data_IF_854307818551
#
_entry.id   IF_854307818551
#
_cell.length_a   1.000
_cell.length_b   1.000
_cell.length_c   1.000
_cell.angle_alpha   90.00
_cell.angle_beta   90.00
_cell.angle_gamma   90.00
#
_symmetry.space_group_name_H-M   'P 1'
#
loop_
_entity.id
_entity.type
_entity.pdbx_description
1 polymer ?
#
# COMPACT_ATOMS: atom_id res chain seq x y z
N UNK A 1 -31.13 -4.58 9.58
CA UNK A 1 -30.03 -3.91 10.07
C UNK A 1 -28.87 -4.12 9.54
N UNK A 2 -27.87 -4.87 9.83
CA UNK A 2 -26.65 -4.74 8.79
C UNK A 2 -26.45 -4.86 7.54
N UNK A 3 -27.15 -5.02 6.58
CA UNK A 3 -27.46 -5.23 5.19
C UNK A 3 -27.91 -3.67 5.07
N UNK A 4 -28.66 -2.59 6.02
CA UNK A 4 -28.87 -1.74 5.49
C UNK A 4 -27.30 -0.73 5.48
N UNK A 5 -26.97 -0.76 7.24
CA UNK A 5 -25.07 -0.29 6.88
C UNK A 5 -24.30 -0.82 5.92
N UNK A 6 -24.17 -2.18 5.48
CA UNK A 6 -23.17 -2.21 4.37
C UNK A 6 -23.60 -1.60 3.03
N UNK A 7 -25.16 -1.33 2.78
CA UNK A 7 -25.17 -1.08 1.43
C UNK A 7 -25.09 0.69 1.89
N UNK A 8 -25.20 1.40 2.42
CA UNK A 8 -24.81 2.71 3.07
C UNK A 8 -23.26 2.81 2.95
N UNK A 9 -22.47 1.82 3.35
CA UNK A 9 -20.94 2.30 3.48
C UNK A 9 -20.58 2.08 1.89
N UNK A 10 -21.11 1.13 0.73
CA UNK A 10 -21.31 1.06 -0.13
C UNK A 10 -21.36 2.03 -1.17
N UNK A 11 -22.39 2.64 -0.61
CA UNK A 11 -22.93 3.81 -1.86
C UNK A 11 -21.62 4.92 -0.89
N UNK A 12 -21.35 5.28 0.23
CA UNK A 12 -20.20 6.33 0.74
C UNK A 12 -19.17 5.61 -0.26
N UNK A 13 -18.68 4.93 -0.47
CA UNK A 13 -17.35 4.15 -1.04
C UNK A 13 -17.60 4.12 -2.20
N UNK A 14 -18.38 4.46 -2.86
CA UNK A 14 -19.06 4.20 -4.90
C UNK A 14 -18.91 5.70 -4.74
N UNK A 15 -19.03 6.60 -4.09
CA UNK A 15 -18.83 7.95 -4.25
C UNK A 15 -17.61 8.81 -3.87
N UNK A 16 -16.79 8.48 -2.62
CA UNK A 16 -15.71 8.75 -2.63
C UNK A 16 -14.49 8.09 -3.41
N UNK A 17 -14.60 6.82 -4.11
CA UNK A 17 -13.58 6.67 -5.17
C UNK A 17 -14.32 6.52 -6.26
N UNK A 18 -15.30 7.48 -6.78
CA UNK A 18 -16.00 7.98 -7.85
C UNK A 18 -14.68 8.52 -8.71
N UNK A 19 -15.42 8.72 -10.00
CA UNK A 19 -14.60 9.75 -11.04
C UNK A 19 -13.83 10.71 -10.53
N UNK A 20 -14.52 11.67 -9.58
CA UNK A 20 -13.32 12.66 -9.31
C UNK A 20 -12.23 12.72 -8.71
N UNK A 21 -12.12 11.42 -7.58
CA UNK A 21 -11.26 11.24 -7.11
C UNK A 21 -10.21 10.72 -7.70
N UNK A 22 -10.39 9.46 -8.47
CA UNK A 22 -10.04 9.15 -9.58
C UNK A 22 -8.71 10.14 -10.41
N UNK A 23 -9.72 10.94 -10.99
CA UNK A 23 -9.20 11.87 -12.61
C UNK A 23 -8.03 12.84 -11.24
N UNK A 24 -8.50 13.35 -10.30
CA UNK A 24 -8.34 13.90 -9.58
C UNK A 24 -6.41 13.27 -8.92
N UNK A 25 -6.32 12.63 -8.80
CA UNK A 25 -5.06 11.48 -8.37
C UNK A 25 -3.96 11.60 -9.84
N UNK A 26 -4.99 10.56 -10.68
CA UNK A 26 -4.50 10.68 -12.06
C UNK A 26 -3.82 12.48 -12.80
N UNK A 27 -4.76 12.96 -13.01
CA UNK A 27 -4.16 14.38 -13.20
C UNK A 27 -3.46 14.90 -12.65
N UNK A 28 -3.16 14.68 -11.39
CA UNK A 28 -1.90 15.32 -10.41
C UNK A 28 -0.58 14.01 -10.77
N UNK A 29 -0.59 12.96 -10.89
CA UNK A 29 0.30 12.43 -11.23
C UNK A 29 0.76 12.80 -12.99
N UNK A 30 0.23 12.78 -13.59
CA UNK A 30 0.22 13.65 -15.46
C UNK A 30 1.04 14.86 -15.13
N UNK A 31 0.48 15.85 -14.41
CA UNK A 31 1.23 17.24 -14.26
C UNK A 31 2.08 16.66 -13.15
N UNK A 32 2.68 16.10 -12.54
CA UNK A 32 3.62 16.53 -11.56
C UNK A 32 4.76 15.51 -12.87
N UNK A 33 4.64 14.51 -13.58
CA UNK A 33 5.28 13.59 -14.77
C UNK A 33 5.94 14.86 -15.78
N UNK A 34 4.93 15.02 -16.65
CA UNK A 34 5.18 16.41 -17.48
C UNK A 34 6.36 17.00 -17.00
N UNK A 35 5.61 18.20 -15.74
CA UNK A 35 6.66 19.42 -14.93
C UNK A 35 7.87 18.52 -14.57
N UNK A 36 8.44 17.22 -14.57
CA UNK A 36 9.58 16.95 -14.29
C UNK A 36 10.18 16.23 -15.40
N UNK A 37 9.66 16.41 -16.33
CA UNK A 37 10.26 15.92 -17.28
C UNK A 37 10.47 14.65 -17.46
N UNK A 38 9.39 13.27 -17.30
CA UNK A 38 9.34 11.84 -17.27
C UNK A 38 10.48 11.74 -16.19
N UNK A 39 10.57 12.22 -14.82
CA UNK A 39 11.74 12.07 -14.06
C UNK A 39 11.84 10.45 -13.39
N UNK A 40 10.75 9.47 -13.18
CA UNK A 40 10.43 8.71 -13.03
C UNK A 40 11.34 7.66 -14.13
N UNK A 41 11.71 8.06 -15.47
CA UNK A 41 11.70 6.97 -16.27
C UNK A 41 13.24 7.05 -16.75
N UNK A 42 13.59 8.45 -16.84
CA UNK A 42 15.33 9.17 -16.53
C UNK A 42 16.07 9.12 -15.75
N UNK A 43 15.47 8.75 -14.31
CA UNK A 43 16.11 8.46 -12.91
C UNK A 43 15.95 7.55 -12.56
N UNK A 44 15.68 6.44 -12.71
CA UNK A 44 15.30 5.19 -12.17
C UNK A 44 16.71 4.47 -11.80
N UNK A 45 17.09 4.46 -12.67
CA UNK A 45 18.80 3.95 -12.84
C UNK A 45 19.34 4.50 -11.45
N UNK A 46 19.30 5.83 -11.27
CA UNK A 46 20.04 6.71 -10.55
C UNK A 46 19.11 6.40 -8.72
N UNK A 47 17.81 6.61 -8.70
CA UNK A 47 17.08 5.62 -7.43
C UNK A 47 17.23 4.71 -7.36
N UNK A 48 17.89 3.77 -8.31
CA UNK A 48 17.74 2.16 -7.42
C UNK A 48 20.12 2.53 -7.05
N UNK A 49 20.57 3.27 -7.89
CA UNK A 49 21.64 3.31 -7.33
C UNK A 49 21.32 3.83 -5.80
N UNK A 50 20.84 4.76 -5.65
CA UNK A 50 21.00 5.50 -4.07
C UNK A 50 20.22 4.55 -3.36
N UNK A 51 19.45 3.55 -3.33
CA UNK A 51 18.51 3.13 -2.58
C UNK A 51 19.54 2.70 -1.47
N UNK A 52 20.73 1.69 -2.35
CA UNK A 52 21.65 1.08 -1.57
C UNK A 52 22.94 2.10 -0.96
N UNK A 53 22.54 3.46 -1.15
CA UNK A 53 23.54 4.41 -0.97
C UNK A 53 22.93 4.87 1.05
N UNK A 54 23.84 4.34 2.18
CA UNK A 54 23.44 5.62 3.00
C UNK A 54 23.88 6.05 3.26
N UNK A 55 23.66 7.22 3.44
CA UNK A 55 24.12 8.77 4.15
C UNK A 55 24.40 8.74 5.46
N UNK A 56 25.85 9.12 6.42
CA UNK A 56 26.05 9.24 7.57
C UNK A 56 25.18 10.24 8.00
N UNK A 57 25.19 11.71 7.59
CA UNK A 57 24.74 12.81 8.03
C UNK A 57 23.64 13.50 7.43
N UNK A 58 23.02 14.32 8.27
CA UNK A 58 21.79 14.92 8.23
C UNK A 58 20.56 14.56 9.18
N UNK A 59 19.64 15.28 9.18
CA UNK A 59 18.66 15.43 10.29
C UNK A 59 17.77 14.40 10.31
N UNK A 60 17.51 12.83 10.91
CA UNK A 60 17.37 12.18 10.84
C UNK A 60 17.12 11.25 11.90
N UNK A 61 16.17 10.08 12.02
CA UNK A 61 16.01 8.80 12.63
C UNK A 61 16.94 7.37 12.30
N UNK A 62 16.79 6.95 10.73
CA UNK A 62 16.97 5.61 9.99
C UNK A 62 17.60 6.50 8.83
N UNK A 63 17.81 5.06 8.24
CA UNK A 63 18.90 5.23 7.21
C UNK A 63 17.67 5.40 5.57
N UNK A 64 17.75 6.50 4.73
CA UNK A 64 17.26 6.26 3.72
C UNK A 64 16.92 5.17 3.13
N UNK A 65 17.44 4.09 3.44
CA UNK A 65 16.94 2.38 3.27
C UNK A 65 16.10 1.74 4.13
N UNK A 66 16.12 2.05 5.76
CA UNK A 66 15.35 2.01 6.43
C UNK A 66 13.77 2.81 6.46
N UNK A 67 14.15 4.13 5.64
CA UNK A 67 13.05 4.69 5.22
C UNK A 67 12.19 4.03 4.20
N UNK A 68 12.87 3.49 2.95
CA UNK A 68 11.73 2.85 2.47
C UNK A 68 11.42 1.41 2.70
N UNK A 69 12.48 0.91 3.29
CA UNK A 69 12.00 -0.10 3.95
C UNK A 69 10.46 -0.25 5.17
N UNK A 70 10.72 0.49 5.38
CA UNK A 70 9.37 1.11 6.35
C UNK A 70 8.13 1.33 5.52
N UNK A 71 8.24 2.45 4.47
CA UNK A 71 7.16 2.96 3.75
C UNK A 71 7.11 1.32 2.43
N UNK A 72 7.66 0.69 2.16
CA UNK A 72 7.49 -0.77 1.87
C UNK A 72 6.55 -1.65 2.38
N UNK A 73 6.89 -2.06 3.95
CA UNK A 73 6.12 -2.43 4.89
C UNK A 73 4.96 -2.12 4.96
N UNK A 74 4.67 -0.61 4.98
CA UNK A 74 2.65 0.14 5.00
C UNK A 74 2.63 -0.31 3.34
N UNK A 75 3.14 -0.57 2.68
CA UNK A 75 2.52 -1.01 1.10
C UNK A 75 2.30 -2.29 0.99
N UNK A 76 3.42 -3.11 0.90
CA UNK A 76 3.37 -4.38 0.19
C UNK A 76 3.08 -5.08 1.28
N UNK A 77 1.00 -5.78 0.54
CA UNK A 77 0.84 -6.01 2.25
C UNK A 77 -0.35 -7.22 1.26
N UNK A 78 -1.39 -6.72 1.91
CA UNK A 78 -2.41 -8.05 1.01
C UNK A 78 -3.10 -6.98 0.00
N UNK A 79 -3.10 -5.90 -0.41
CA UNK A 79 -3.20 -5.30 -1.78
C UNK A 79 -2.29 -5.89 -2.68
N UNK A 80 -1.39 -6.21 -2.42
CA UNK A 80 -0.35 -7.37 -3.88
C UNK A 80 -0.86 -8.30 -4.01
N UNK A 81 -1.49 -9.07 -3.48
CA UNK A 81 -2.29 -10.45 -3.74
C UNK A 81 -3.55 -10.58 -4.03
N UNK A 82 -4.39 -10.50 -2.40
CA UNK A 82 -5.86 -9.89 -2.59
C UNK A 82 -6.57 -9.12 -3.51
N UNK A 83 -5.28 -7.58 -3.17
CA UNK A 83 -5.65 -6.60 -3.68
C UNK A 83 -6.29 -6.68 -5.37
N UNK A 84 -4.74 -6.87 -5.89
CA UNK A 84 -4.80 -7.29 -7.69
C UNK A 84 -5.81 -8.10 -7.99
N UNK A 85 -6.01 -9.45 -7.02
CA UNK A 85 -6.55 -10.90 -7.16
C UNK A 85 -8.41 -10.03 -7.64
N UNK A 86 -8.65 -9.09 -6.71
CA UNK A 86 -9.91 -8.82 -6.57
C UNK A 86 -10.28 -7.65 -7.59
N UNK A 87 -9.45 -6.85 -7.78
CA UNK A 87 -9.37 -5.92 -9.36
C UNK A 87 -9.66 -6.72 -10.66
N UNK A 88 -8.72 -7.43 -10.63
CA UNK A 88 -8.65 -8.62 -11.67
C UNK A 88 -9.90 -9.06 -12.29
N UNK A 89 -10.43 -9.72 -11.05
CA UNK A 89 -12.07 -10.15 -10.89
C UNK A 89 -13.14 -9.33 -11.21
N UNK A 90 -13.15 -8.39 -10.66
CA UNK A 90 -14.23 -7.33 -11.09
C UNK A 90 -14.09 -6.73 -12.07
N UNK A 91 -12.98 -6.10 -12.45
CA UNK A 91 -12.88 -5.17 -13.70
C UNK A 91 -12.09 -5.92 -15.03
N UNK A 92 -11.81 -7.58 -14.92
CA UNK A 92 -11.10 -8.09 -15.79
C UNK A 92 -10.15 -7.94 -15.97
N UNK A 93 -9.17 -8.80 -17.01
CA UNK A 93 -7.74 -8.34 -16.77
C UNK A 93 -7.28 -7.28 -17.16
N UNK A 94 -8.46 -6.40 -17.75
CA UNK A 94 -7.85 -4.97 -18.25
C UNK A 94 -7.65 -3.81 -16.77
N UNK A 95 -8.35 -4.22 -15.74
CA UNK A 95 -7.99 -3.70 -14.88
C UNK A 95 -6.37 -3.72 -14.91
N UNK A 96 -5.40 -4.50 -14.99
CA UNK A 96 -4.41 -4.41 -14.61
C UNK A 96 -3.24 -3.71 -15.39
N UNK A 97 -3.97 -3.65 -16.83
CA UNK A 97 -3.43 -2.18 -17.22
C UNK A 97 -3.41 -1.11 -16.50
N UNK A 98 -4.76 -0.74 -16.28
CA UNK A 98 -5.23 0.26 -15.46
C UNK A 98 -4.26 0.60 -14.33
N UNK A 99 -4.04 -0.43 -13.56
CA UNK A 99 -3.37 -0.44 -11.93
C UNK A 99 -1.96 -0.11 -12.93
N UNK A 100 -1.40 -0.55 -13.69
CA UNK A 100 0.37 -0.02 -14.31
C UNK A 100 0.24 1.08 -14.79
N UNK A 101 -0.81 1.89 -15.19
CA UNK A 101 -0.88 2.81 -15.56
C UNK A 101 -0.60 4.39 -14.87
N UNK A 102 -1.74 3.77 -14.04
CA UNK A 102 -1.70 4.52 -12.59
C UNK A 102 -0.62 4.65 -12.00
N UNK A 103 0.00 3.35 -11.49
CA UNK A 103 1.55 3.34 -10.51
C UNK A 103 2.42 4.01 -11.90
N UNK A 104 2.94 4.39 -12.82
CA UNK A 104 3.29 5.07 -13.62
C UNK A 104 3.43 6.36 -13.24
N UNK A 105 2.24 6.94 -13.34
CA UNK A 105 2.14 8.56 -13.03
C UNK A 105 1.96 8.50 -11.16
N UNK A 106 1.81 7.52 -10.80
CA UNK A 106 2.12 7.31 -9.50
C UNK A 106 3.65 7.49 -8.68
N UNK A 107 4.45 7.05 -9.51
CA UNK A 107 5.62 7.10 -9.15
C UNK A 107 6.10 8.53 -8.97
N UNK A 108 5.94 9.30 -10.24
CA UNK A 108 5.96 11.06 -9.64
C UNK A 108 5.26 11.86 -8.82
N UNK A 109 4.52 11.02 -8.21
CA UNK A 109 3.56 11.50 -7.19
C UNK A 109 4.12 11.45 -6.04
N UNK A 110 4.81 9.81 -5.87
CA UNK A 110 5.53 9.26 -4.54
C UNK A 110 7.22 10.22 -4.44
N UNK A 111 7.84 10.27 -5.90
CA UNK A 111 8.73 11.62 -5.81
C UNK A 111 8.53 12.75 -5.05
N UNK A 112 7.09 13.49 -5.20
CA UNK A 112 7.24 14.85 -4.88
C UNK A 112 6.40 14.45 -3.23
N UNK A 113 6.11 13.77 -2.67
CA UNK A 113 5.58 13.34 -1.55
C UNK A 113 6.78 13.51 -0.71
N UNK A 114 7.82 12.60 -0.95
CA UNK A 114 8.88 12.17 -0.31
C UNK A 114 9.91 13.36 -0.40
N UNK A 115 10.03 14.26 -1.56
CA UNK A 115 10.33 15.16 -1.69
C UNK A 115 10.48 16.76 -0.48
N UNK A 116 8.75 16.57 -0.84
CA UNK A 116 8.37 17.72 0.35
C UNK A 116 8.25 17.21 1.71
N UNK A 117 7.76 15.81 2.17
CA UNK A 117 8.34 15.31 3.60
C UNK A 117 9.58 15.92 3.95
N UNK A 118 10.96 15.60 3.60
CA UNK A 118 12.07 15.88 3.81
C UNK A 118 12.33 17.68 4.06
N UNK A 119 12.04 18.58 2.81
CA UNK A 119 11.81 19.96 2.65
C UNK A 119 11.19 20.15 4.41
N UNK A 120 10.22 20.16 4.51
CA UNK A 120 9.24 20.61 5.40
C UNK A 120 9.13 19.90 6.43
N UNK A 121 9.85 18.94 7.15
CA UNK A 121 10.14 18.22 8.40
C UNK A 121 11.18 19.12 9.47
N UNK A 122 10.37 19.28 10.56
CA UNK A 122 10.60 19.44 11.76
C UNK A 122 11.43 17.95 12.85
N UNK A 123 12.39 18.82 12.90
CA UNK A 123 12.50 17.71 14.07
C UNK A 123 12.45 18.25 15.52
N UNK A 124 11.64 17.36 16.56
CA UNK A 124 11.16 17.39 17.71
C UNK A 124 12.15 18.13 19.06
N UNK A 125 11.91 18.55 20.05
CA UNK A 125 13.25 18.50 21.22
C UNK A 125 13.42 17.55 21.66
N UNK A 126 13.14 16.33 21.80
CA UNK A 126 13.75 14.90 21.85
C UNK A 126 14.75 14.42 20.63
N UNK A 127 14.65 14.81 19.37
CA UNK A 127 15.48 14.63 18.18
C UNK A 127 15.13 14.00 17.67
N UNK A 128 13.41 13.17 17.46
CA UNK A 128 12.50 13.08 16.35
C UNK A 128 12.26 13.66 15.14
N UNK A 129 12.38 13.07 14.02
CA UNK A 129 11.92 14.01 13.22
C UNK A 129 10.39 13.61 13.04
N UNK A 130 9.66 14.68 12.35
CA UNK A 130 8.50 14.87 11.98
C UNK A 130 7.75 15.12 10.91
N UNK A 131 7.47 14.80 9.89
CA UNK A 131 7.10 15.11 8.39
C UNK A 131 5.75 14.35 8.21
N UNK A 132 5.88 15.08 6.62
CA UNK A 132 4.52 14.06 5.91
C UNK A 132 3.21 15.07 5.39
N UNK A 133 1.88 14.87 4.76
CA UNK A 133 1.31 15.65 4.16
C UNK A 133 0.77 17.09 5.49
N UNK A 134 0.45 16.74 6.74
CA UNK A 134 0.30 17.70 7.55
C UNK A 134 1.39 18.43 8.01
N UNK A 135 2.39 18.37 8.19
CA UNK A 135 3.47 19.53 7.96
C UNK A 135 4.00 20.48 6.79
N UNK A 136 3.38 19.85 5.54
CA UNK A 136 3.78 20.31 4.41
C UNK A 136 2.68 20.85 3.91
N UNK A 137 1.61 20.71 4.32
CA UNK A 137 0.37 21.46 4.21
C UNK A 137 0.15 22.09 4.96
N UNK A 138 0.44 22.88 6.26
CA UNK A 138 0.77 23.64 7.24
C UNK A 138 2.10 24.75 6.85
N UNK A 139 2.95 24.27 6.70
CA UNK A 139 3.90 24.76 6.67
C UNK A 139 4.18 25.84 5.11
N UNK A 140 4.01 24.26 4.27
CA UNK A 140 4.50 24.71 2.51
C UNK A 140 3.38 25.26 2.32
N UNK A 141 1.90 25.66 2.47
CA UNK A 141 0.61 26.27 1.92
C UNK A 141 0.67 27.35 2.84
N UNK A 142 0.65 27.60 4.27
CA UNK A 142 0.92 28.73 4.91
C UNK A 142 0.04 27.86 6.29
N UNK A 143 -0.25 28.94 7.53
CA UNK A 143 -0.59 28.45 8.09
C UNK A 143 -2.32 28.59 8.43
N UNK A 144 -2.53 28.99 7.54
CA UNK A 144 -4.16 29.11 7.36
C UNK A 144 -4.71 27.93 6.74
N UNK A 145 -3.76 26.87 5.75
CA UNK A 145 -4.45 25.93 5.80
C UNK A 145 -4.15 24.60 7.23
N UNK A 146 -4.00 25.07 7.89
CA UNK A 146 -3.82 23.70 9.43
C UNK A 146 -4.68 23.60 9.45
N UNK A 147 -6.07 23.72 9.02
CA UNK A 147 -7.71 22.60 9.07
C UNK A 147 -7.22 21.63 8.54
N UNK A 148 -6.86 21.80 6.99
CA UNK A 148 -6.52 20.76 6.06
C UNK A 148 -5.63 19.71 6.78
N UNK A 149 -4.50 19.78 7.52
CA UNK A 149 -3.62 19.54 7.57
C UNK A 149 -4.20 18.49 9.22
N UNK A 150 -5.11 18.90 9.50
CA UNK A 150 -5.95 18.40 10.79
C UNK A 150 -6.77 17.33 10.31
N UNK A 151 -7.48 17.74 8.61
CA UNK A 151 -8.41 16.24 8.35
C UNK A 151 -7.24 15.20 7.74
N UNK A 152 -6.68 15.78 7.11
CA UNK A 152 -5.48 14.47 6.56
C UNK A 152 -4.83 13.94 7.81
N UNK A 153 -4.69 14.56 9.24
CA UNK A 153 -4.21 13.39 10.29
C UNK A 153 -5.27 12.50 10.74
N UNK A 154 -5.92 13.16 11.05
CA UNK A 154 -7.51 12.64 11.25
C UNK A 154 -8.02 11.09 10.40
N UNK A 155 -7.68 11.01 9.16
CA UNK A 155 -8.33 10.07 8.61
C UNK A 155 -6.86 9.09 8.54
N UNK A 156 -5.65 9.68 9.05
CA UNK A 156 -4.65 8.86 8.95
C UNK A 156 -4.14 7.93 10.21
N UNK A 157 -5.41 8.63 11.58
CA UNK A 157 -5.84 7.62 12.50
C UNK A 157 -6.83 6.64 12.45
N UNK A 158 -7.56 6.88 11.25
CA UNK A 158 -8.55 6.39 10.72
C UNK A 158 -8.30 4.93 9.89
N UNK A 159 -7.29 5.43 9.17
CA UNK A 159 -6.97 4.21 8.40
C UNK A 159 -6.03 3.37 8.61
N UNK A 160 -5.33 3.84 9.39
CA UNK A 160 -4.67 2.87 10.31
C UNK A 160 -5.27 2.26 11.53
N UNK A 161 -6.81 2.40 12.41
CA UNK A 161 -7.30 1.94 12.93
C UNK A 161 -8.23 1.30 12.77
N UNK A 162 -8.81 1.31 11.16
CA UNK A 162 -10.45 0.66 10.90
C UNK A 162 -9.67 0.28 9.46
N UNK A 163 -8.84 0.20 8.88
CA UNK A 163 -8.58 0.35 7.42
C UNK A 163 -7.71 -0.67 7.01
N UNK A 164 -6.95 -0.16 5.98
CA UNK A 164 -5.36 -0.74 5.45
C UNK A 164 -4.52 -0.88 6.43
N UNK A 165 -4.41 -0.62 7.96
CA UNK A 165 -3.52 -0.53 8.73
C UNK A 165 -3.98 -2.10 9.97
N UNK A 166 -4.78 -2.20 9.67
CA UNK A 166 -5.32 -3.39 10.41
C UNK A 166 -6.21 -4.19 10.00
N UNK A 167 -7.46 -4.01 9.87
CA UNK A 167 -8.37 -4.87 9.91
C UNK A 167 -8.25 -5.76 8.26
N UNK A 168 -7.80 -5.13 6.96
CA UNK A 168 -7.63 -5.66 6.11
C UNK A 168 -6.85 -6.46 5.87
N UNK A 169 -5.77 -6.24 6.98
CA UNK A 169 -4.64 -7.12 6.77
C UNK A 169 -4.51 -8.49 7.02
N UNK A 170 -5.02 -8.36 8.98
CA UNK A 170 -5.36 -9.19 9.57
C UNK A 170 -6.45 -10.09 9.24
N UNK A 171 -7.54 -9.42 8.30
CA UNK A 171 -8.33 -10.44 7.87
C UNK A 171 -8.05 -11.05 6.50
N UNK A 172 -7.07 -10.39 6.02
CA UNK A 172 -6.04 -11.16 4.63
C UNK A 172 -5.24 -12.38 5.41
N UNK A 173 -4.49 -12.54 6.79
CA UNK A 173 -3.95 -13.02 7.52
C UNK A 173 -4.65 -14.50 7.63
N UNK A 174 -6.03 -14.03 8.28
CA UNK A 174 -6.67 -15.15 8.73
C UNK A 174 -7.57 -15.83 8.18
N UNK A 175 -7.79 -15.83 7.12
CA UNK A 175 -8.14 -15.76 5.83
C UNK A 175 -7.65 -16.74 5.24
N UNK A 176 -6.29 -16.48 4.72
CA UNK A 176 -5.01 -17.33 4.44
C UNK A 176 -5.02 -18.46 4.67
N UNK A 177 -4.39 -18.67 6.29
CA UNK A 177 -4.10 -19.28 7.83
C UNK A 177 -5.55 -20.02 7.43
N UNK A 178 -6.66 -19.92 7.30
CA UNK A 178 -7.94 -20.47 7.77
C UNK A 178 -8.08 -21.59 6.66
N UNK A 179 -7.63 -20.91 5.10
CA UNK A 179 -7.82 -21.82 3.67
C UNK A 179 -7.02 -22.91 3.99
N UNK A 180 -5.72 -22.72 4.51
CA UNK A 180 -4.69 -23.61 4.46
C UNK A 180 -4.67 -24.83 5.60
N UNK A 181 -4.99 -24.56 6.80
CA UNK A 181 -5.23 -25.48 7.66
C UNK A 181 -6.42 -26.37 7.92
N UNK A 182 -7.63 -25.53 7.80
CA UNK A 182 -9.13 -25.71 7.93
C UNK A 182 -10.07 -24.98 6.49
N UNK A 183 -9.53 -25.47 5.45
CA UNK A 183 -10.13 -24.88 4.37
C UNK A 183 -12.25 -25.69 4.61
N UNK A 184 -12.42 -26.59 5.33
CA UNK A 184 -13.82 -27.07 5.37
C UNK A 184 -14.29 -26.28 6.83
N UNK A 185 -13.54 -25.46 7.50
CA UNK A 185 -14.12 -24.82 9.21
C UNK A 185 -14.45 -26.43 10.22
N UNK A 186 -13.84 -27.33 9.89
CA UNK A 186 -14.44 -28.48 10.64
C UNK A 186 -14.19 -28.33 12.02
N UNK A 187 -12.64 -27.96 12.66
CA UNK A 187 -12.47 -27.26 13.61
C UNK A 187 -12.60 -26.01 14.67
N UNK A 188 -14.25 -25.52 14.78
CA UNK A 188 -14.37 -24.38 15.29
C UNK A 188 -14.41 -24.00 16.86
N UNK A 189 -14.41 -23.28 17.15
CA UNK A 189 -14.81 -22.99 18.42
C UNK A 189 -15.71 -21.56 18.94
N UNK A 190 -16.83 -21.60 19.29
CA UNK A 190 -17.81 -21.15 19.67
C UNK A 190 -17.61 -19.63 20.53
N UNK A 191 -16.79 -18.23 19.78
CA UNK A 191 -16.65 -17.33 20.77
C UNK A 191 -17.42 -16.24 21.41
N UNK A 192 -18.25 -16.50 22.98
CA UNK A 192 -19.15 -15.38 23.31
C UNK A 192 -19.12 -14.13 22.64
N UNK A 193 -20.68 -14.21 22.31
CA UNK A 193 -20.97 -12.88 21.37
C UNK A 193 -20.63 -12.41 19.77
N UNK A 194 -19.22 -13.13 19.43
CA UNK A 194 -18.88 -13.19 18.28
C UNK A 194 -18.94 -14.13 17.12
N UNK A 195 -19.31 -15.70 17.80
CA UNK A 195 -19.86 -16.32 16.65
C UNK A 195 -18.83 -17.88 16.96
N UNK A 196 -19.02 -18.20 15.68
CA UNK A 196 -18.42 -19.47 15.44
C UNK A 196 -17.05 -19.09 14.71
N UNK A 197 -15.58 -19.28 14.80
CA UNK A 197 -14.51 -19.06 14.38
C UNK A 197 -13.62 -20.14 14.12
N UNK A 198 -12.93 -21.13 13.00
CA UNK A 198 -11.71 -21.93 12.98
C UNK A 198 -11.15 -21.81 13.73
N UNK A 199 -10.55 -22.75 15.03
CA UNK A 199 -9.15 -22.96 15.71
C UNK A 199 -7.87 -21.93 14.80
N UNK A 200 -7.47 -22.58 13.75
CA UNK A 200 -6.34 -21.67 13.16
C UNK A 200 -6.83 -20.48 13.28
N UNK A 201 -7.84 -19.84 12.77
CA UNK A 201 -8.36 -18.57 13.14
C UNK A 201 -7.64 -17.79 14.54
N UNK A 202 -8.22 -18.42 15.41
CA UNK A 202 -8.37 -17.90 16.61
C UNK A 202 -6.49 -17.80 17.32
N UNK A 203 -5.65 -19.21 16.94
CA UNK A 203 -4.60 -19.02 17.75
C UNK A 203 -4.00 -18.30 16.07
N UNK A 204 -4.31 -18.29 14.95
CA UNK A 204 -3.19 -17.30 14.53
C UNK A 204 -3.32 -15.55 14.68
N UNK A 205 -4.93 -15.13 15.30
CA UNK A 205 -4.44 -13.72 15.82
C UNK A 205 -4.00 -13.42 17.23
N UNK A 206 -3.92 -14.06 18.46
CA UNK A 206 -3.22 -14.34 19.27
C UNK A 206 -1.55 -14.61 19.00
N UNK A 207 -1.02 -15.43 18.24
CA UNK A 207 0.05 -15.30 17.65
C UNK A 207 0.57 -13.87 17.04
N UNK A 208 -0.45 -13.14 16.16
CA UNK A 208 -0.12 -11.78 15.79
C UNK A 208 -0.31 -10.71 16.76
N UNK A 209 -1.30 -10.93 17.29
CA UNK A 209 -1.02 -9.86 18.11
C UNK A 209 -0.20 -9.58 19.41
N UNK A 210 0.00 -10.76 19.38
CA UNK A 210 1.46 -11.06 20.62
C UNK A 210 2.59 -10.03 19.98
N UNK A 211 3.03 -11.11 18.70
CA UNK A 211 4.01 -10.40 18.05
C UNK A 211 4.11 -8.76 17.71
N UNK A 212 2.51 -8.65 16.76
CA UNK A 212 2.40 -6.83 16.75
C UNK A 212 3.26 -6.37 17.90
N UNK A 213 2.44 -6.34 19.24
CA UNK A 213 2.90 -5.55 20.24
C UNK A 213 4.04 -5.82 20.95
N UNK A 214 5.22 -6.85 20.64
CA UNK A 214 6.20 -7.32 21.07
C UNK A 214 6.93 -6.31 19.98
N UNK A 215 6.73 -5.73 18.98
CA UNK A 215 7.45 -4.84 18.12
C UNK A 215 7.06 -3.62 18.44
N UNK A 216 5.80 -3.07 18.40
CA UNK A 216 5.54 -1.84 18.58
C UNK A 216 5.52 -1.05 19.75
N UNK A 217 5.73 -1.97 20.88
CA UNK A 217 6.57 -1.40 21.96
C UNK A 217 7.97 -0.95 22.14
N UNK A 218 9.10 -1.26 20.79
CA UNK A 218 10.51 -0.84 20.69
C UNK A 218 9.89 0.48 19.78
N UNK A 219 9.04 1.14 19.21
CA UNK A 219 8.95 2.24 18.29
C UNK A 219 9.39 2.48 16.85
N UNK A 220 9.50 3.37 16.62
CA UNK A 220 9.82 3.28 15.16
C UNK A 220 11.26 2.63 14.61
N UNK A 221 12.35 2.63 15.43
CA UNK A 221 13.56 2.20 15.30
C UNK A 221 13.22 0.66 15.59
N UNK A 222 12.83 0.17 16.09
CA UNK A 222 12.60 -1.08 15.84
C UNK A 222 11.82 -2.01 14.95
N UNK A 223 10.82 -0.90 14.41
CA UNK A 223 9.82 -1.18 13.22
C UNK A 223 10.40 -1.02 12.19
N UNK A 224 11.78 -0.14 12.15
CA UNK A 224 12.55 0.15 10.72
C UNK A 224 13.69 -1.24 10.79
N UNK A 225 14.29 -1.35 12.02
CA UNK A 225 14.82 -2.52 11.58
C UNK A 225 14.32 -3.63 11.64
N UNK A 226 12.98 -4.21 11.84
CA UNK A 226 11.76 -5.32 11.31
C UNK A 226 11.90 -5.75 9.81
N UNK A 227 11.53 -3.91 9.61
CA UNK A 227 11.30 -3.78 8.40
C UNK A 227 12.46 -4.32 7.09
N UNK A 228 13.76 -3.66 7.90
CA UNK A 228 14.60 -3.78 6.60
C UNK A 228 14.93 -5.31 6.45
N UNK A 229 14.73 -5.72 7.16
CA UNK A 229 15.28 -7.18 7.14
C UNK A 229 13.44 -8.26 6.60
N UNK A 230 12.77 -7.91 6.78
CA UNK A 230 11.36 -8.67 6.57
C UNK A 230 11.23 -8.42 4.62
N UNK A 231 10.77 -6.94 4.63
CA UNK A 231 10.48 -6.63 3.44
C UNK A 231 11.53 -6.86 2.08
N UNK A 232 12.79 -7.09 2.27
CA UNK A 232 13.42 -7.47 1.35
C UNK A 232 13.29 -9.34 0.98
N UNK A 233 13.47 -9.86 2.03
CA UNK A 233 13.39 -11.09 1.98
C UNK A 233 12.20 -11.58 1.84
N UNK A 234 10.81 -11.21 2.09
CA UNK A 234 9.60 -11.24 1.16
C UNK A 234 9.31 -11.04 0.04
N UNK A 235 9.26 -9.88 -0.57
CA UNK A 235 9.94 -10.04 -1.93
C UNK A 235 10.82 -9.95 -2.56
N UNK A 236 11.70 -10.95 -2.14
CA UNK A 236 12.40 -11.33 -3.21
C UNK A 236 11.69 -13.15 -3.08
N UNK A 237 11.23 -13.82 -2.43
CA UNK A 237 10.54 -14.53 -2.11
C UNK A 237 9.64 -14.39 -3.35
N UNK A 238 8.87 -13.79 -2.92
CA UNK A 238 7.72 -13.30 -4.04
C UNK A 238 7.93 -13.29 -5.23
N UNK A 239 8.88 -12.85 -5.56
CA UNK A 239 9.30 -12.22 -6.94
C UNK A 239 9.89 -13.27 -7.40
N UNK A 240 10.96 -14.24 -6.74
CA UNK A 240 11.25 -15.81 -7.64
C UNK A 240 10.66 -16.70 -7.39
N UNK A 241 9.07 -16.77 -6.89
CA UNK A 241 7.88 -17.27 -6.92
C UNK A 241 7.54 -17.24 -8.29
N UNK A 242 7.16 -15.87 -8.67
CA UNK A 242 6.19 -15.10 -9.61
C UNK A 242 7.14 -15.43 -10.59
N UNK A 243 8.43 -15.06 -10.86
CA UNK A 243 9.52 -15.35 -12.36
C UNK A 243 9.16 -16.58 -12.50
N UNK A 244 9.38 -18.03 -11.43
CA UNK A 244 9.28 -19.30 -11.82
C UNK A 244 7.99 -19.11 -12.40
N UNK A 245 6.47 -19.14 -11.93
CA UNK A 245 5.48 -18.86 -11.90
C UNK A 245 5.62 -18.68 -14.09
N UNK A 246 5.96 -17.76 -14.24
CA UNK A 246 5.93 -16.88 -15.11
C UNK A 246 6.83 -17.70 -16.92
N UNK A 247 8.09 -17.90 -16.11
CA UNK A 247 9.01 -18.86 -16.83
C UNK A 247 8.69 -19.93 -17.26
N UNK A 248 8.31 -21.01 -16.35
CA UNK A 248 7.36 -22.30 -16.41
C UNK A 248 5.98 -22.27 -17.69
N UNK A 249 5.47 -21.03 -17.84
CA UNK A 249 4.61 -20.87 -18.62
C UNK A 249 4.75 -19.24 -19.73
N UNK A 250 6.04 -19.67 -19.95
CA UNK A 250 6.55 -18.67 -21.06
C UNK A 250 5.97 -18.38 -22.37
N UNK A 251 5.31 -19.42 -22.95
CA UNK A 251 4.35 -19.36 -24.08
C UNK A 251 3.07 -18.78 -24.23
N UNK A 252 2.66 -18.48 -23.02
CA UNK A 252 1.34 -18.36 -22.22
C UNK A 252 1.60 -16.57 -22.20
N UNK A 253 2.49 -16.17 -22.02
CA UNK A 253 3.36 -14.38 -21.68
C UNK A 253 2.06 -13.63 -22.88
N UNK A 254 2.85 -14.19 -23.96
CA UNK A 254 2.70 -12.76 -25.09
C UNK A 254 0.48 -13.16 -25.31
N UNK A 255 -0.18 -14.01 -24.85
CA UNK A 255 -1.44 -13.98 -24.88
C UNK A 255 -2.22 -13.26 -23.94
N UNK A 256 -1.14 -13.78 -22.56
CA UNK A 256 -2.03 -12.89 -21.27
C UNK A 256 -1.62 -11.41 -21.59
N UNK A 257 -0.65 -10.69 -22.05
CA UNK A 257 0.00 -9.20 -22.62
C UNK A 257 -1.47 -8.84 -23.02
N UNK A 258 -1.78 -9.61 -24.06
CA UNK A 258 -2.91 -9.50 -25.34
C UNK A 258 -4.22 -9.28 -25.17
N UNK A 259 -4.60 -10.08 -23.87
CA UNK A 259 -5.59 -10.05 -23.47
C UNK A 259 -5.75 -9.62 -22.24
N UNK A 260 -4.88 -8.85 -21.67
CA UNK A 260 -4.80 -7.51 -20.72
C UNK A 260 -5.07 -6.30 -21.17
N UNK A 261 -4.15 -6.41 -22.90
CA UNK A 261 -4.36 -4.91 -23.42
C UNK A 261 -5.76 -4.82 -24.08
N UNK A 262 -6.01 -5.73 -24.51
CA UNK A 262 -7.21 -5.67 -25.00
C UNK A 262 -8.63 -5.55 -24.81
N UNK A 263 -8.46 -6.13 -23.19
CA UNK A 263 -9.52 -6.09 -22.02
C UNK A 263 -9.27 -4.74 -21.20
N UNK A 264 -8.23 -4.13 -21.34
CA UNK A 264 -7.91 -2.55 -21.09
C UNK A 264 -9.63 -1.81 -21.68
N UNK A 265 -9.19 -2.06 -23.30
CA UNK A 265 -9.78 -0.94 -23.74
C UNK A 265 -11.56 -1.72 -24.41
N UNK A 266 -11.75 -3.15 -24.76
CA UNK A 266 -12.73 -3.65 -24.97
C UNK A 266 -12.60 -4.62 -23.85
N UNK A 267 -13.72 -4.48 -22.98
CA UNK A 267 -13.71 -5.82 -22.23
C UNK A 267 -14.33 -6.66 -22.62
N UNK A 268 -15.86 -6.28 -22.97
CA UNK A 268 -16.28 -7.38 -23.85
C UNK A 268 -15.96 -8.32 -24.80
N UNK A 269 -14.99 -7.91 -25.57
CA UNK A 269 -14.42 -8.99 -26.33
C UNK A 269 -13.92 -10.18 -25.64
N UNK A 270 -13.36 -9.73 -24.28
CA UNK A 270 -12.64 -10.98 -23.94
C UNK A 270 -13.22 -11.87 -22.87
N UNK A 271 -14.56 -11.14 -22.31
CA UNK A 271 -15.70 -11.96 -20.82
C UNK A 271 -16.64 -12.11 -21.53
N UNK A 272 -17.04 -12.19 -22.71
CA UNK A 272 -18.15 -12.57 -23.37
C UNK A 272 -19.23 -11.77 -22.44
N UNK A 273 -19.42 -10.31 -22.50
CA UNK A 273 -20.29 -9.59 -21.98
C UNK A 273 -21.10 -9.47 -21.13
N UNK A 274 -20.10 -10.01 -20.00
CA UNK A 274 -20.73 -9.95 -18.90
C UNK A 274 -19.70 -9.33 -17.59
N UNK A 275 -18.88 -8.45 -18.13
CA UNK A 275 -18.05 -7.85 -17.49
C UNK A 275 -17.89 -6.25 -18.21
N UNK A 276 -18.33 -5.29 -17.35
CA UNK A 276 -18.19 -3.71 -17.42
C UNK A 276 -17.29 -2.96 -18.43
N UNK A 277 -17.83 -2.16 -18.47
CA UNK A 277 -17.58 -1.13 -19.54
C UNK A 277 -15.63 -0.76 -18.86
N UNK A 278 -15.18 -0.49 -20.23
CA UNK A 278 -13.35 0.66 -19.89
C UNK A 278 -13.42 0.80 -18.65
N UNK A 279 -14.43 1.70 -18.34
CA UNK A 279 -14.60 3.13 -16.95
C UNK A 279 -14.52 1.50 -15.94
N UNK A 280 -15.03 0.51 -15.81
CA UNK A 280 -15.12 -0.05 -14.48
C UNK A 280 -13.86 -0.93 -14.28
N UNK A 281 -12.87 -1.33 -15.66
CA UNK A 281 -11.76 -1.95 -15.43
C UNK A 281 -10.69 -0.39 -14.76
N UNK A 282 -11.12 0.37 -15.48
CA UNK A 282 -10.28 1.41 -14.92
C UNK A 282 -10.44 1.84 -13.54
N UNK A 283 -11.42 1.98 -13.16
CA UNK A 283 -11.65 1.99 -11.85
C UNK A 283 -11.54 1.26 -10.52
N UNK A 284 -11.50 -0.33 -11.28
CA UNK A 284 -10.76 -1.20 -10.42
C UNK A 284 -9.82 -1.21 -10.39
N UNK A 285 -9.09 -1.03 -11.62
CA UNK A 285 -7.45 -0.97 -11.94
C UNK A 285 -6.59 0.03 -10.80
N UNK A 286 -7.03 1.18 -10.96
CA UNK A 286 -6.80 2.18 -10.26
C UNK A 286 -6.65 2.42 -8.92
N UNK A 287 -8.17 2.27 -8.53
CA UNK A 287 -8.45 2.13 -7.18
C UNK A 287 -7.69 1.02 -6.34
N UNK A 288 -7.61 -0.27 -6.63
CA UNK A 288 -6.38 -1.38 -5.92
C UNK A 288 -5.23 -0.51 -6.54
N UNK A 289 -4.76 -0.33 -7.30
CA UNK A 289 -3.19 0.03 -7.87
C UNK A 289 -2.84 1.06 -6.68
N UNK A 290 -3.80 2.07 -6.59
CA UNK A 290 -3.36 3.17 -5.22
C UNK A 290 -3.57 2.88 -4.12
N UNK A 291 -4.65 1.72 -3.57
CA UNK A 291 -4.86 1.01 -2.17
C UNK A 291 -3.13 0.47 -1.95
N UNK A 292 -2.66 -0.23 -2.82
CA UNK A 292 -1.52 -1.12 -2.73
C UNK A 292 0.05 -0.08 -2.69
N UNK A 293 -0.20 0.91 -3.93
CA UNK A 293 1.26 1.45 -3.63
C UNK A 293 1.23 2.99 -3.01
N UNK A 294 -0.32 3.10 -2.59
CA UNK A 294 -0.49 4.42 -1.75
C UNK A 294 0.34 5.85 -2.26
N UNK A 295 0.27 6.14 -3.68
CA UNK A 295 0.37 7.07 -4.59
C UNK A 295 -0.51 8.16 -4.49
N UNK A 296 -0.05 9.52 -3.97
CA UNK A 296 -1.31 10.19 -3.61
C UNK A 296 -2.07 10.18 -2.43
N UNK A 297 -1.98 9.26 -1.56
CA UNK A 297 -2.83 8.53 -0.03
C UNK A 297 -1.80 9.97 0.47
N UNK A 298 -0.76 10.07 0.81
CA UNK A 298 0.67 11.14 1.39
C UNK A 298 0.52 10.14 2.80
N UNK A 299 0.43 8.57 2.69
CA UNK A 299 1.01 8.10 3.91
C UNK A 299 2.59 7.49 3.89
N UNK A 300 3.68 7.03 3.28
CA UNK A 300 4.66 6.84 2.61
C UNK A 300 5.75 7.99 2.88
N UNK A 301 5.13 9.67 3.09
CA UNK A 301 6.25 10.66 3.00
C UNK A 301 6.45 10.93 4.90
N UNK A 302 5.11 10.23 5.48
CA UNK A 302 5.52 10.26 7.44
C UNK A 302 6.72 9.31 7.78
N UNK A 303 6.81 8.18 6.78
CA UNK A 303 8.28 7.55 6.50
C UNK A 303 9.69 7.81 6.06
N UNK A 304 9.32 8.45 5.50
CA UNK A 304 10.30 9.30 4.84
C UNK A 304 10.56 10.62 4.93
N UNK A 305 10.16 11.28 5.75
CA UNK A 305 10.81 12.40 6.62
C UNK A 305 11.32 11.61 7.63
N UNK A 306 11.51 10.37 8.12
CA UNK A 306 12.46 9.95 9.26
C UNK A 306 14.06 9.64 8.91
N UNK A 307 14.15 9.92 6.95
CA UNK A 307 15.54 9.41 6.68
C UNK A 307 16.43 10.50 6.68
N UNK A 308 17.54 9.90 7.48
CA UNK A 308 19.15 10.52 7.37
C UNK A 308 19.59 10.92 6.39
N UNK A 309 18.48 12.38 5.89
CA UNK A 309 19.53 13.23 4.89
C UNK A 309 19.07 14.36 4.65
N UNK A 310 19.82 15.55 4.30
CA UNK A 310 19.26 16.93 3.92
C UNK A 310 18.86 17.10 2.49
N UNK A 311 18.98 15.88 1.81
CA UNK A 311 18.57 16.11 0.40
C UNK A 311 17.26 15.65 0.20
N UNK A 312 16.11 16.41 -0.20
CA UNK A 312 14.90 16.35 -0.61
C UNK A 312 14.58 16.02 -1.77
N UNK A 313 15.78 16.30 -2.92
CA UNK A 313 15.59 15.31 -3.85
C UNK A 313 15.87 13.82 -4.28
N UNK A 314 16.77 13.33 -3.16
CA UNK A 314 17.60 12.05 -2.88
C UNK A 314 16.43 11.41 -2.25
N UNK A 315 15.66 12.12 -1.22
CA UNK A 315 14.73 11.23 -0.80
C UNK A 315 13.45 11.25 -1.46
N UNK A 316 13.24 11.91 -2.26
CA UNK A 316 12.04 12.15 -3.43
C UNK A 316 12.79 10.88 -4.43
N UNK A 317 13.87 10.45 -5.11
CA UNK A 317 13.93 9.80 -5.88
C UNK A 317 13.92 8.41 -5.23
N UNK A 318 14.51 7.69 -3.84
CA UNK A 318 14.12 6.68 -3.28
C UNK A 318 12.65 6.41 -3.05
N UNK A 319 12.02 7.18 -2.87
CA UNK A 319 10.16 7.27 -2.34
C UNK A 319 9.62 6.70 -3.81
N UNK A 320 10.28 7.38 -4.67
CA UNK A 320 9.56 6.90 -5.73
C UNK A 320 9.83 5.40 -6.39
N UNK A 321 10.66 4.79 -5.83
CA UNK A 321 11.19 3.10 -5.85
C UNK A 321 9.73 2.33 -4.88
N UNK A 322 9.22 3.37 -3.91
CA UNK A 322 8.34 2.48 -3.34
C UNK A 322 7.07 1.35 -4.04
N UNK A 323 6.41 2.77 -4.84
CA UNK A 323 5.18 2.34 -6.23
C UNK A 323 6.27 1.82 -7.19
N UNK A 324 7.20 1.76 -8.04
CA UNK A 324 8.03 1.08 -8.79
C UNK A 324 7.97 -0.59 -8.28
N UNK A 325 8.84 -0.47 -6.90
CA UNK A 325 8.78 -2.28 -6.49
C UNK A 325 7.20 -2.59 -6.58
N UNK A 326 6.84 -1.58 -5.59
CA UNK A 326 5.01 -2.89 -4.94
C UNK A 326 3.98 -2.63 -6.32
N UNK A 327 4.06 -1.98 -6.82
CA UNK A 327 3.01 -2.39 -8.21
C UNK A 327 3.55 -2.35 -9.34
N UNK A 328 4.61 -1.84 -10.40
CA UNK A 328 5.13 -1.96 -11.44
C UNK A 328 5.57 -3.31 -11.57
N UNK A 329 6.66 -3.67 -10.42
CA UNK A 329 7.05 -5.30 -10.00
C UNK A 329 5.71 -6.11 -9.43
N UNK A 330 5.78 -6.08 -8.33
CA UNK A 330 5.06 -7.18 -7.41
C UNK A 330 3.28 -7.39 -8.01
N UNK A 331 2.79 -6.45 -8.01
CA UNK A 331 1.55 -6.35 -8.55
C UNK A 331 1.12 -6.73 -9.67
N UNK A 332 1.78 -6.49 -10.93
CA UNK A 332 2.15 -6.67 -11.93
C UNK A 332 2.65 -8.02 -12.10
N UNK A 333 3.44 -8.96 -11.49
CA UNK A 333 3.72 -10.26 -11.92
C UNK A 333 2.19 -11.17 -10.67
N UNK A 334 2.44 -10.43 -9.77
CA UNK A 334 0.77 -11.14 -9.66
C UNK A 334 -0.59 -11.27 -10.46
N UNK A 335 -0.57 -10.21 -11.46
CA UNK A 335 -2.00 -10.20 -11.96
C UNK A 335 -1.83 -10.24 -13.63
N UNK A 336 -0.41 -10.95 -13.99
CA UNK A 336 0.49 -11.58 -15.06
C UNK A 336 0.04 -13.05 -14.71
N UNK A 337 0.29 -13.68 -13.08
CA UNK A 337 0.17 -14.71 -12.85
C UNK A 337 -1.38 -15.42 -12.48
N UNK A 338 -2.58 -14.33 -12.17
CA UNK A 338 -3.78 -14.46 -12.38
C UNK A 338 -4.38 -14.85 -13.94
N UNK A 339 -3.92 -13.73 -14.72
CA UNK A 339 -4.57 -13.78 -15.86
C UNK A 339 -4.08 -15.33 -16.92
N UNK A 340 -2.44 -15.26 -16.46
CA UNK A 340 -1.81 -16.74 -17.11
C UNK A 340 -2.77 -17.93 -16.91
N UNK A 341 -2.74 -17.93 -15.60
CA UNK A 341 -3.58 -19.55 -15.09
C UNK A 341 -5.44 -19.12 -15.53
N UNK A 342 -5.52 -18.15 -16.36
CA UNK A 342 -7.23 -18.30 -16.25
C UNK A 342 -8.07 -18.07 -15.07
N UNK A 343 -7.66 -17.64 -13.33
CA UNK A 343 -8.74 -17.92 -12.26
C UNK A 343 -9.25 -16.73 -11.79
N UNK A 344 -9.56 -15.67 -12.78
CA UNK A 344 -9.85 -14.41 -12.35
C UNK A 344 -11.39 -14.83 -12.68
N UNK A 345 -11.82 -15.76 -13.53
CA UNK A 345 -13.03 -16.03 -14.54
C UNK A 345 -14.17 -17.20 -13.69
N UNK A 346 -13.41 -17.85 -12.70
CA UNK A 346 -13.70 -19.26 -12.33
C UNK A 346 -14.54 -19.32 -10.63
N UNK A 347 -14.81 -17.91 -10.39
CA UNK A 347 -15.88 -17.38 -9.52
C UNK A 347 -15.08 -17.62 -8.14
N UNK A 348 -13.74 -18.00 -8.18
CA UNK A 348 -13.28 -17.79 -6.60
C UNK A 348 -13.05 -15.90 -6.58
N UNK A 349 -12.70 -15.79 -5.31
CA UNK A 349 -12.69 -14.68 -4.49
C UNK A 349 -11.15 -14.31 -3.51
N UNK A 350 -10.97 -12.96 -4.16
CA UNK A 350 -9.54 -12.74 -3.02
C UNK A 350 -8.53 -13.86 -2.99
N UNK A 351 -7.94 -14.16 -1.45
CA UNK A 351 -6.63 -15.14 -1.73
C UNK A 351 -6.89 -16.41 -2.50
N UNK A 352 -7.91 -16.85 -2.55
CA UNK A 352 -8.22 -18.01 -3.40
C UNK A 352 -8.13 -18.05 -4.57
N UNK A 353 -7.79 -16.54 -5.01
CA UNK A 353 -8.05 -16.81 -7.04
C UNK A 353 -5.94 -16.70 -7.30
N UNK A 354 -5.41 -16.11 -6.30
CA UNK A 354 -3.88 -16.13 -6.43
C UNK A 354 -3.62 -17.36 -6.37
N UNK A 355 -3.73 -18.22 -4.55
CA UNK A 355 -3.95 -19.24 -4.36
C UNK A 355 -4.34 -20.34 -5.60
N UNK A 356 -5.34 -20.55 -5.93
CA UNK A 356 -5.48 -21.22 -7.17
C UNK A 356 -4.59 -20.98 -8.59
N UNK A 357 -4.26 -20.16 -9.02
CA UNK A 357 -3.41 -19.58 -9.85
C UNK A 357 -1.74 -20.18 -9.52
N UNK A 358 -1.46 -20.01 -8.53
CA UNK A 358 0.03 -20.65 -7.83
C UNK A 358 -0.01 -22.14 -8.10
N UNK A 359 -0.86 -23.03 -7.69
CA UNK A 359 -1.32 -23.93 -7.72
C UNK A 359 -0.89 -24.97 -8.78
N UNK A 360 -2.21 -24.19 -9.93
CA UNK A 360 -2.05 -25.12 -11.16
C UNK A 360 -1.40 -24.04 -11.92
N UNK A 361 -0.71 -23.68 -11.87
CA UNK A 361 0.67 -23.16 -12.27
C UNK A 361 2.32 -23.16 -12.20
N UNK A 362 2.53 -23.40 -11.04
CA UNK A 362 3.58 -23.96 -10.89
C UNK A 362 3.76 -25.36 -10.65
N UNK A 363 5.55 -25.76 -11.19
CA UNK A 363 5.24 -27.65 -11.18
C UNK A 363 5.71 -28.04 -10.03
N UNK A 364 5.16 -27.35 -8.62
CA UNK A 364 5.50 -27.70 -6.86
C UNK A 364 3.67 -28.81 -6.85
N UNK A 365 3.76 -29.24 -6.08
CA UNK A 365 2.55 -29.87 -5.10
C UNK A 365 1.85 -29.13 -5.10
N UNK A 366 0.19 -28.96 -4.91
CA UNK A 366 -0.23 -28.24 -5.00
C UNK A 366 -0.07 -26.77 -2.94
N UNK A 367 -0.47 -27.96 -2.45
CA UNK A 367 -0.17 -27.66 -1.16
C UNK A 367 0.88 -27.25 -1.06
N UNK A 368 2.49 -26.96 -1.61
CA UNK A 368 3.37 -26.44 -1.09
C UNK A 368 3.19 -25.04 -1.88
N UNK A 369 2.48 -24.72 -2.92
CA UNK A 369 2.34 -23.52 -3.59
C UNK A 369 1.54 -22.91 -2.71
N UNK A 370 0.12 -23.50 -2.09
CA UNK A 370 -0.07 -22.92 -1.45
C UNK A 370 0.02 -22.54 0.14
N UNK A 371 1.04 -23.46 0.61
CA UNK A 371 1.70 -22.97 1.93
C UNK A 371 2.64 -21.64 1.20
N UNK A 372 3.40 -21.92 0.56
CA UNK A 372 4.54 -20.46 0.25
C UNK A 372 3.56 -19.41 0.28
N UNK A 373 2.87 -19.22 -0.49
CA UNK A 373 1.65 -18.29 -0.86
C UNK A 373 1.03 -17.48 0.55
N UNK A 374 0.56 -18.46 0.98
CA UNK A 374 -0.11 -18.30 2.80
C UNK A 374 1.24 -17.62 3.53
N UNK A 375 2.57 -18.09 3.58
CA UNK A 375 3.69 -17.17 4.18
C UNK A 375 4.05 -16.33 3.29
N UNK A 376 4.05 -15.77 2.61
CA UNK A 376 4.42 -14.79 1.79
C UNK A 376 3.20 -13.38 2.35
N UNK A 377 1.85 -13.75 1.93
CA UNK A 377 0.98 -13.12 2.62
C UNK A 377 0.89 -12.42 3.92
N UNK A 378 1.58 -13.45 4.68
CA UNK A 378 1.42 -13.75 6.15
C UNK A 378 2.25 -12.21 6.67
N UNK A 379 2.97 -12.64 6.12
CA UNK A 379 4.56 -11.50 6.31
C UNK A 379 4.26 -10.21 5.48
N UNK A 380 3.80 -10.07 4.12
CA UNK A 380 3.28 -8.75 3.80
C UNK A 380 2.50 -7.99 4.72
N UNK A 381 1.43 -8.49 4.90
CA UNK A 381 0.46 -8.33 6.03
C UNK A 381 0.32 -7.65 7.57
N UNK A 382 1.47 -8.51 7.60
CA UNK A 382 2.16 -8.19 9.24
C UNK A 382 3.13 -7.31 8.71
N UNK A 383 3.59 -7.18 8.21
CA UNK A 383 4.90 -5.87 7.51
C UNK A 383 3.44 -4.46 7.81
N UNK A 384 2.57 -3.98 7.00
CA UNK A 384 1.88 -3.78 6.91
C UNK A 384 0.91 -2.86 8.21
N UNK A 385 0.91 -3.91 9.14
CA UNK A 385 0.40 -3.21 10.41
C UNK A 385 1.44 -2.69 10.66
N UNK A 386 2.57 -3.28 10.89
CA UNK A 386 4.04 -2.56 11.32
C UNK A 386 3.89 -0.83 11.49
N UNK A 387 3.75 -1.12 9.45
CA UNK A 387 3.87 0.38 8.78
C UNK A 387 2.96 1.75 9.27
N UNK A 388 1.60 0.87 8.98
CA UNK A 388 0.82 1.80 9.30
C UNK A 388 0.72 2.45 10.68
N UNK A 389 0.77 1.38 11.65
CA UNK A 389 0.87 1.86 13.08
C UNK A 389 1.63 2.83 13.59
N UNK A 390 2.83 3.03 12.90
CA UNK A 390 4.15 4.41 12.80
C UNK A 390 2.89 5.37 11.95
N UNK A 391 2.39 5.42 10.64
CA UNK A 391 1.72 6.25 10.53
C UNK A 391 0.88 6.79 10.90
N UNK A 392 -0.16 6.38 11.47
CA UNK A 392 -1.29 6.92 12.67
C UNK A 392 -0.84 7.22 14.05
N UNK A 393 0.57 6.63 14.58
CA UNK A 393 0.73 7.36 15.43
C UNK A 393 1.78 8.80 15.55
N UNK A 394 2.11 8.68 14.40
CA UNK A 394 2.41 10.29 13.74
C UNK A 394 1.18 11.27 13.66
N UNK A 395 0.55 10.53 13.11
CA UNK A 395 -0.90 11.57 12.70
C UNK A 395 -1.62 11.92 13.81
N UNK A 396 -1.75 11.12 14.93
CA UNK A 396 -2.41 11.40 16.14
C UNK A 396 -1.31 12.23 17.21
N UNK A 397 0.34 12.51 17.10
CA UNK A 397 1.23 13.09 17.23
C UNK A 397 0.78 14.68 17.09
N UNK A 398 0.59 14.40 15.66
CA UNK A 398 0.26 16.17 15.44
C UNK A 398 -0.92 16.72 15.39
N UNK A 399 -1.88 15.68 15.64
CA UNK A 399 -3.39 16.07 16.39
C UNK A 399 -3.49 16.15 17.85
N UNK A 400 -2.34 15.68 18.24
CA UNK A 400 -2.52 16.23 20.22
C UNK A 400 -1.32 17.18 20.21
N UNK A 401 -0.76 17.37 19.47
CA UNK A 401 0.39 18.21 19.73
C UNK A 401 1.34 17.82 20.88
N UNK A 402 1.99 16.70 20.17
CA UNK A 402 3.18 15.93 21.02
C UNK A 402 2.66 15.17 22.08
N UNK A 403 1.38 15.36 22.24
CA UNK A 403 1.22 14.05 23.67
C UNK A 403 0.96 12.82 23.57
N UNK A 404 2.62 12.39 23.98
CA UNK A 404 3.19 10.81 24.13
C UNK A 404 2.42 9.90 24.77
N UNK A 405 1.40 10.67 26.18
CA UNK A 405 1.06 9.55 26.83
C UNK A 405 -0.86 9.09 25.85
N UNK A 406 -0.99 10.16 24.85
CA UNK A 406 -2.16 9.68 23.93
C UNK A 406 -1.96 8.65 23.05
N UNK A 407 -0.36 8.77 22.64
CA UNK A 407 0.04 8.09 21.49
C UNK A 407 0.43 6.82 22.27
N UNK A 408 0.70 6.65 23.44
CA UNK A 408 0.93 5.04 24.09
C UNK A 408 -0.59 4.66 24.04
N UNK A 409 -1.40 5.37 24.63
CA UNK A 409 -2.83 4.37 24.58
C UNK A 409 -3.24 4.60 23.10
N UNK A 410 -3.53 4.98 22.34
CA UNK A 410 -4.05 4.71 20.74
C UNK A 410 -3.15 3.44 20.52
N UNK A 411 -1.50 2.82 20.63
CA UNK A 411 -0.81 1.98 20.23
C UNK A 411 -1.38 0.48 21.21
N UNK A 412 -2.22 0.32 21.96
CA UNK A 412 -2.94 -0.53 23.13
C UNK A 412 -4.01 -0.79 22.10
N UNK A 413 -4.93 0.27 21.66
CA UNK A 413 -6.02 -0.09 21.15
C UNK A 413 -5.74 -0.57 19.71
N UNK A 414 -4.57 -0.08 19.17
CA UNK A 414 -4.43 -0.45 18.31
C UNK A 414 -3.91 -2.32 17.80
N UNK A 415 -3.38 -2.55 18.84
CA UNK A 415 -2.89 -4.05 19.14
C UNK A 415 -4.61 -4.90 19.42
N UNK A 416 -5.22 -4.16 20.48
CA UNK A 416 -6.67 -4.35 20.58
C UNK A 416 -7.35 -4.64 18.99
N UNK A 417 -7.56 -3.97 18.21
CA UNK A 417 -8.08 -3.77 17.00
C UNK A 417 -7.28 -4.80 16.09
N UNK A 418 -5.91 -5.26 16.08
CA UNK A 418 -5.37 -6.53 15.47
C UNK A 418 -5.76 -7.97 15.96
N UNK A 419 -6.02 -7.89 17.19
CA UNK A 419 -6.83 -9.17 17.74
C UNK A 419 -7.71 -9.08 17.38
N UNK A 420 -8.99 -8.01 17.14
CA UNK A 420 -10.42 -8.25 16.93
C UNK A 420 -10.92 -8.09 15.23
N UNK A 421 -9.54 -7.77 14.60
CA UNK A 421 -9.59 -7.46 12.93
C UNK A 421 -10.10 -8.36 12.34
N UNK A 422 -9.98 -10.16 12.75
CA UNK A 422 -10.31 -11.70 12.24
C UNK A 422 -11.74 -11.62 12.73
N UNK A 423 -12.39 -11.43 13.14
CA UNK A 423 -13.42 -11.55 14.13
C UNK A 423 -14.80 -10.64 12.76
N UNK A 424 -14.26 -9.81 12.25
CA UNK A 424 -14.94 -8.96 11.04
C UNK A 424 -15.01 -9.46 10.09
N UNK A 425 -16.25 -8.45 9.68
CA UNK A 425 -17.29 -9.40 8.05
C UNK A 425 -16.22 -8.63 7.05
N UNK A 426 -15.83 -9.86 6.56
CA UNK A 426 -14.70 -9.05 4.90
C UNK A 426 -14.70 -8.10 4.15
N UNK A 427 -16.62 -8.31 3.76
CA UNK A 427 -16.91 -6.72 2.88
C UNK A 427 -16.76 -5.32 3.64
N UNK A 428 -17.58 -5.24 4.95
CA UNK A 428 -17.23 -4.39 5.63
C UNK A 428 -15.65 -3.08 5.87
N UNK A 429 -15.04 -4.19 6.53
CA UNK A 429 -13.34 -4.51 6.54
C UNK A 429 -13.10 -3.29 5.63
N UNK A 430 -13.11 -3.86 4.10
CA UNK A 430 -12.79 -3.33 2.83
C UNK A 430 -12.95 -2.05 2.32
N UNK A 431 -14.33 -2.27 2.72
CA UNK A 431 -15.28 -0.96 2.36
C UNK A 431 -14.63 0.00 3.38
N UNK A 432 -14.96 0.35 4.70
CA UNK A 432 -14.36 1.32 5.34
C UNK A 432 -12.98 1.54 5.24
N UNK A 433 -11.67 0.92 4.83
CA UNK A 433 -10.86 0.73 4.58
C UNK A 433 -10.24 1.75 3.30
N UNK A 434 -11.19 1.27 2.06
CA UNK A 434 -11.40 2.00 0.95
C UNK A 434 -11.77 3.70 1.28
N UNK A 435 -12.82 4.00 1.70
CA UNK A 435 -13.54 5.37 2.42
C UNK A 435 -12.49 6.48 2.99
N UNK A 436 -11.67 5.64 4.00
CA UNK A 436 -11.05 6.49 4.67
C UNK A 436 -9.61 6.79 3.85
N UNK A 437 -9.27 5.87 3.02
CA UNK A 437 -8.22 6.09 2.08
C UNK A 437 -8.60 6.94 1.21
N UNK A 438 -9.34 6.98 0.49
CA UNK A 438 -9.80 8.01 -0.32
C UNK A 438 -10.73 9.34 0.38
N UNK A 439 -10.82 9.27 1.58
CA UNK A 439 -10.84 10.46 1.99
C UNK A 439 -9.65 11.52 2.34
N UNK A 440 -8.84 10.62 2.88
CA UNK A 440 -7.01 10.59 3.22
C UNK A 440 -6.65 11.24 2.03
N UNK A 441 -6.50 10.64 1.05
CA UNK A 441 -6.49 10.87 -0.39
C UNK A 441 -6.48 12.63 -0.70
N UNK A 442 -7.83 13.37 -0.57
CA UNK A 442 -8.00 14.89 -1.29
C UNK A 442 -6.92 15.81 -0.50
N UNK A 443 -6.98 16.25 1.12
CA UNK A 443 -6.08 16.99 1.64
C UNK A 443 -4.85 16.88 0.75
N UNK A 444 -4.45 15.55 0.62
CA UNK A 444 -2.74 15.72 0.02
C UNK A 444 -2.39 15.88 -1.48
N UNK A 445 -3.48 15.34 -2.18
CA UNK A 445 -3.71 15.82 -3.70
C UNK A 445 -3.65 17.72 -3.28
N UNK A 446 -4.50 17.97 -2.66
CA UNK A 446 -4.41 19.40 -2.69
C UNK A 446 -3.43 20.27 -2.72
N UNK A 447 -2.54 19.70 -1.43
CA UNK A 447 -1.17 19.89 -1.43
C UNK A 447 -0.40 19.38 -2.60
N UNK A 448 -0.46 18.54 -2.83
CA UNK A 448 0.62 18.36 -4.20
C UNK A 448 0.23 18.98 -5.30
N UNK A 449 -0.84 19.85 -5.31
CA UNK A 449 -1.48 20.91 -6.52
C UNK A 449 -0.84 22.07 -6.26
N UNK A 450 -1.14 22.67 -4.86
CA UNK A 450 -0.50 23.57 -4.63
C UNK A 450 0.84 23.62 -4.51
N UNK A 451 1.56 23.05 -4.02
CA UNK A 451 3.32 22.94 -3.71
C UNK A 451 4.09 22.46 -5.71
N UNK A 452 3.15 21.84 -6.31
CA UNK A 452 3.91 21.47 -7.42
C UNK A 452 5.28 22.06 -7.91
N UNK A 453 4.89 23.85 -7.74
CA UNK A 453 6.09 24.92 -7.92
C UNK A 453 7.49 24.73 -6.92
N UNK A 454 7.58 24.33 -6.15
CA UNK A 454 8.19 24.00 -4.93
C UNK A 454 8.84 22.59 -5.33
N UNK A 455 8.25 21.50 -5.61
CA UNK A 455 8.45 20.36 -6.22
C UNK A 455 9.51 20.56 -7.26
N UNK A 456 9.39 20.94 -8.40
CA UNK A 456 10.10 21.80 -9.71
C UNK A 456 11.03 21.47 -9.47
N UNK A 457 11.28 23.02 -7.94
CA UNK A 457 12.15 24.16 -7.79
C UNK A 457 13.33 23.47 -7.26
N UNK A 458 12.73 22.43 -6.12
CA UNK A 458 14.23 21.72 -5.35
C UNK A 458 14.20 20.75 -6.30
N UNK A 459 13.68 20.41 -7.03
CA UNK A 459 14.37 19.38 -8.41
C UNK A 459 15.35 19.80 -9.64
N UNK A 460 14.83 21.04 -9.43
CA UNK A 460 15.93 21.21 -10.64
C UNK A 460 17.62 22.00 -9.87
N UNK A 461 17.32 22.43 -8.65
CA UNK A 461 18.25 22.70 -7.42
C UNK A 461 18.75 22.27 -7.04
N UNK A 462 18.71 20.39 -6.88
CA UNK A 462 19.25 19.08 -6.52
C UNK A 462 20.24 18.35 -7.80
N UNK A 463 19.84 18.43 -9.23
CA UNK A 463 20.32 18.17 -10.16
C UNK A 463 21.30 19.06 -10.90
N UNK A 464 21.38 20.52 -9.98
CA UNK A 464 22.72 21.72 -10.73
C UNK A 464 23.58 21.59 -9.81
N UNK A 465 23.12 21.40 -8.67
CA UNK A 465 24.35 21.32 -7.54
C UNK A 465 24.91 19.69 -8.07
N UNK A 466 24.12 18.55 -8.36
CA UNK A 466 25.06 17.41 -8.84
C UNK A 466 25.96 17.73 -9.91
N UNK A 467 25.52 18.74 -10.70
CA UNK A 467 26.83 18.44 -11.97
C UNK A 467 28.13 19.17 -11.49
N UNK A 468 27.84 20.00 -10.44
CA UNK A 468 29.17 20.61 -9.98
C UNK A 468 30.24 19.99 -9.25
N UNK A 469 29.81 18.56 -8.50
CA UNK A 469 30.14 17.41 -7.46
C UNK A 469 31.31 16.11 -8.65
N UNK A 470 30.79 16.40 -10.22
CA UNK A 470 31.53 15.53 -10.62
C UNK A 470 32.69 16.30 -11.67
#
# INVERSE_FOLDING_TARGET
MWEAINNFLVAVDDKVWGVPLMVLIIAGGVLLTSRLGFLQVRRLPLALKWMFKNEEEGDGEISSFAALCTALSATIGTGNIVGVATAVCAGGPGALFWMIVAAFFGMATKYSEGLLAVKYRVVAGDGHSLGGPFYYIEKGMGSKWKWLAKIFAFFGVCVGLFGIGTFSQVNGISSAVQNFFDPNKTNCINIPFLGQYSVAVVVSSLILAFCVAAILIGGLKRIATVSQIIVPFMAVIYIVLSVALIICNITEIPAAIVTVVKAAFNPSAVTGGVVGSMIVAMQKGVARGIFSNEAGLGSAPIAAAAALTDSPGQQGLISMLGTFIDTIVICTMTGLSIVIAGTWNIGLEGVAVTTKAFQTTLPFPEQFSSFILMICLVFFAFTTILGWDYYSERCLEYLTGGNMKKVMVFRWIYILAVFIGPYMTVSAVWTIADIFNGLMALPNMIALFALNGVVVYETKKFFEAGKHKK
#
